data_IF_554259214249
#
_entry.id   IF_554259214249
#
_cell.length_a   1.000
_cell.length_b   1.000
_cell.length_c   1.000
_cell.angle_alpha   90.00
_cell.angle_beta   90.00
_cell.angle_gamma   90.00
#
_symmetry.space_group_name_H-M   'P 1'
#
loop_
_entity.id
_entity.type
_entity.pdbx_description
1 polymer ?
#
# COMPACT_ATOMS: atom_id res chain seq x y z
N UNK A 1 18.29 -14.90 9.71
CA UNK A 1 16.81 -16.37 9.73
C UNK A 1 16.84 -16.48 10.91
N UNK A 2 15.56 -16.74 10.95
CA UNK A 2 15.24 -17.33 12.19
C UNK A 2 15.58 -18.40 12.61
N UNK A 3 15.48 -19.57 11.94
CA UNK A 3 16.24 -20.85 11.80
C UNK A 3 16.69 -21.18 10.62
N UNK A 4 17.53 -22.41 10.06
CA UNK A 4 17.69 -23.05 9.19
C UNK A 4 16.87 -23.48 8.64
N UNK A 5 16.19 -23.63 7.03
CA UNK A 5 15.49 -24.21 6.31
C UNK A 5 15.68 -25.60 5.91
N UNK A 6 14.39 -26.01 6.33
CA UNK A 6 14.30 -27.17 6.45
C UNK A 6 13.29 -27.56 5.52
N UNK A 7 13.75 -28.77 4.84
CA UNK A 7 13.20 -29.43 3.44
C UNK A 7 12.01 -30.31 4.24
N UNK A 8 11.98 -30.96 5.42
CA UNK A 8 10.92 -31.39 6.26
C UNK A 8 11.26 -33.08 5.74
N UNK A 9 9.61 -33.59 5.47
CA UNK A 9 10.00 -35.20 4.97
C UNK A 9 9.20 -35.10 3.63
N UNK A 10 10.72 -35.20 2.21
CA UNK A 10 10.07 -35.76 1.16
C UNK A 10 8.90 -36.23 0.70
N UNK A 11 8.28 -36.84 1.18
CA UNK A 11 7.20 -37.79 0.45
C UNK A 11 5.97 -36.94 0.81
N UNK A 12 5.62 -35.52 1.90
CA UNK A 12 4.81 -34.84 1.35
C UNK A 12 4.45 -34.05 0.34
N UNK A 13 6.07 -33.98 -0.50
CA UNK A 13 5.84 -33.34 -1.65
C UNK A 13 5.36 -31.51 -1.59
N UNK A 14 5.67 -30.94 -0.43
CA UNK A 14 5.34 -29.70 -0.47
C UNK A 14 6.38 -28.60 -0.70
N UNK A 15 6.24 -27.73 -1.37
CA UNK A 15 7.21 -26.16 -1.83
C UNK A 15 7.62 -25.60 -0.81
N UNK A 16 8.95 -25.72 -0.83
CA UNK A 16 9.39 -24.92 0.36
C UNK A 16 10.26 -24.26 -0.61
N UNK A 17 10.50 -22.62 0.10
CA UNK A 17 10.74 -21.24 -0.15
C UNK A 17 12.10 -21.66 -0.31
N UNK A 18 12.70 -21.55 -1.50
CA UNK A 18 14.33 -21.31 -2.16
C UNK A 18 14.55 -20.34 -3.53
N UNK A 19 15.39 -20.10 -2.84
CA UNK A 19 16.06 -18.62 -3.54
C UNK A 19 16.99 -19.28 -5.05
N UNK A 20 17.25 -20.33 -4.69
CA UNK A 20 17.69 -20.73 -6.17
C UNK A 20 16.55 -21.15 -7.45
N UNK A 21 15.71 -20.80 -6.86
CA UNK A 21 14.13 -21.03 -7.49
C UNK A 21 13.82 -19.93 -8.58
N UNK A 22 13.95 -19.71 -9.98
CA UNK A 22 13.44 -18.39 -10.55
C UNK A 22 12.33 -18.02 -9.55
N UNK A 23 10.76 -18.22 -9.50
CA UNK A 23 10.11 -17.96 -8.58
C UNK A 23 10.72 -17.07 -7.84
N UNK A 24 10.96 -17.60 -6.72
CA UNK A 24 11.22 -17.29 -5.31
C UNK A 24 12.56 -15.73 -5.23
N UNK A 25 13.53 -16.53 -6.54
CA UNK A 25 14.96 -15.26 -6.52
C UNK A 25 14.07 -13.86 -6.95
N UNK A 26 12.62 -13.84 -7.10
CA UNK A 26 12.14 -12.17 -7.55
C UNK A 26 11.29 -11.57 -6.11
N UNK A 27 11.19 -12.44 -4.95
CA UNK A 27 10.56 -12.13 -3.69
C UNK A 27 11.87 -10.84 -3.19
N UNK A 28 11.39 -9.38 -2.71
CA UNK A 28 12.00 -8.46 -2.68
C UNK A 28 12.71 -8.38 -1.35
N UNK A 29 11.49 -8.65 -0.66
CA UNK A 29 11.72 -8.67 1.17
C UNK A 29 11.40 -9.81 1.64
N UNK A 30 11.88 -11.18 1.37
CA UNK A 30 11.37 -12.21 1.92
C UNK A 30 11.55 -12.47 3.27
N UNK A 31 10.59 -12.50 4.40
CA UNK A 31 10.59 -13.08 5.91
C UNK A 31 9.74 -14.44 5.59
N UNK A 32 10.78 -15.34 6.28
CA UNK A 32 10.57 -16.79 5.79
C UNK A 32 10.01 -17.64 6.88
N UNK A 33 8.81 -18.35 7.28
CA UNK A 33 8.24 -18.43 8.01
C UNK A 33 9.68 -19.83 8.34
N UNK A 34 9.30 -19.68 9.86
CA UNK A 34 9.99 -21.46 10.51
C UNK A 34 9.75 -22.06 10.43
N UNK A 35 8.07 -22.62 10.38
CA UNK A 35 7.54 -24.15 10.10
C UNK A 35 7.51 -24.89 9.02
N UNK A 36 8.08 -25.92 9.07
CA UNK A 36 7.64 -26.57 7.77
C UNK A 36 6.39 -26.86 6.94
N UNK A 37 5.76 -26.18 6.24
CA UNK A 37 7.03 -26.10 4.69
C UNK A 37 7.31 -24.46 5.20
N UNK A 38 8.62 -24.39 4.97
CA UNK A 38 8.98 -23.07 4.93
C UNK A 38 8.55 -22.08 3.44
N UNK A 39 8.19 -20.50 4.15
CA UNK A 39 7.06 -19.97 3.06
C UNK A 39 7.32 -18.78 3.15
N UNK A 40 7.50 -17.84 2.08
CA UNK A 40 7.40 -16.41 2.15
C UNK A 40 6.33 -15.30 3.05
N UNK A 41 6.07 -15.19 3.67
CA UNK A 41 5.20 -14.45 4.75
C UNK A 41 4.75 -12.80 3.91
N UNK A 42 5.82 -12.15 3.30
CA UNK A 42 5.73 -10.66 2.68
C UNK A 42 6.07 -10.63 1.06
N UNK A 43 5.70 -11.79 0.20
CA UNK A 43 5.41 -12.20 -0.67
C UNK A 43 4.91 -11.26 -1.91
N UNK A 44 3.90 -10.48 -1.18
CA UNK A 44 3.02 -9.20 -1.92
C UNK A 44 3.86 -8.08 -1.52
N UNK A 45 4.94 -7.87 -1.11
CA UNK A 45 5.82 -6.74 -1.33
C UNK A 45 6.33 -6.51 -2.95
N UNK A 46 5.97 -4.98 -3.03
CA UNK A 46 6.34 -4.57 -4.09
C UNK A 46 7.12 -3.55 -4.44
N UNK A 47 7.55 -3.06 -5.38
CA UNK A 47 8.80 -2.26 -5.09
C UNK A 47 8.75 -0.81 -4.40
N UNK A 48 7.69 -0.67 -4.90
CA UNK A 48 6.70 0.65 -3.73
C UNK A 48 6.76 0.40 -2.80
N UNK A 49 6.22 -0.61 -2.44
CA UNK A 49 5.86 -0.84 -0.51
C UNK A 49 7.03 -1.20 0.19
N UNK A 50 8.43 -1.51 -0.89
CA UNK A 50 9.52 -2.08 -0.25
C UNK A 50 10.00 -0.61 -0.08
N UNK A 51 9.87 0.16 -0.68
CA UNK A 51 10.50 1.66 -0.88
C UNK A 51 10.35 2.72 0.74
N UNK A 52 8.80 2.40 0.46
CA UNK A 52 7.91 3.16 1.62
C UNK A 52 8.57 2.60 3.11
N UNK A 53 8.43 1.00 3.14
CA UNK A 53 8.63 0.64 4.58
C UNK A 53 10.50 0.81 5.06
N UNK A 54 11.09 0.79 3.80
CA UNK A 54 12.79 1.62 4.16
C UNK A 54 12.82 2.99 4.33
N UNK A 55 12.33 3.48 4.17
CA UNK A 55 12.05 4.69 4.26
C UNK A 55 11.62 5.22 5.54
N UNK A 56 10.38 4.68 6.04
CA UNK A 56 9.98 4.33 7.84
C UNK A 56 10.41 3.94 8.50
N UNK A 57 11.65 2.96 8.63
CA UNK A 57 12.11 2.47 9.11
C UNK A 57 13.54 3.13 9.29
N UNK A 58 14.12 3.76 8.32
CA UNK A 58 14.97 4.85 8.19
C UNK A 58 14.45 5.87 9.48
N UNK A 59 13.13 6.42 8.76
CA UNK A 59 12.61 6.85 9.70
C UNK A 59 12.52 6.96 11.44
N UNK A 60 11.94 5.59 11.47
CA UNK A 60 12.10 5.33 12.93
C UNK A 60 13.38 5.08 13.95
N UNK A 61 14.71 5.00 12.67
CA UNK A 61 15.86 4.68 13.36
C UNK A 61 16.12 6.03 14.12
N UNK A 62 15.96 7.00 13.29
CA UNK A 62 16.31 8.86 13.30
C UNK A 62 15.91 8.96 14.69
N UNK A 63 14.37 8.65 14.54
CA UNK A 63 13.23 9.13 15.81
C UNK A 63 14.15 8.24 17.09
N UNK A 64 14.11 7.26 17.12
CA UNK A 64 14.69 6.24 17.92
C UNK A 64 15.89 6.91 18.30
N UNK A 65 16.88 6.81 17.83
CA UNK A 65 18.38 7.42 18.05
C UNK A 65 18.62 8.94 18.96
N UNK A 66 17.06 9.72 18.22
CA UNK A 66 17.02 11.24 19.09
C UNK A 66 16.39 11.10 20.34
N UNK A 67 15.77 10.24 20.67
CA UNK A 67 14.73 9.83 22.03
C UNK A 67 16.01 9.50 22.76
N UNK A 68 16.96 8.04 22.52
CA UNK A 68 18.18 7.79 23.53
C UNK A 68 19.06 8.89 23.57
N UNK A 69 19.24 9.90 22.83
CA UNK A 69 20.34 10.84 23.18
C UNK A 69 19.60 11.91 23.76
N UNK A 70 18.43 11.96 23.92
CA UNK A 70 18.20 13.30 24.56
C UNK A 70 17.55 12.86 26.01
N UNK A 71 17.70 11.32 26.39
CA UNK A 71 17.28 10.57 27.72
C UNK A 71 18.60 11.40 28.63
N UNK A 72 18.84 12.13 29.41
CA UNK A 72 19.50 13.30 30.02
C UNK A 72 21.06 12.67 30.60
N UNK A 73 21.91 13.53 30.11
CA UNK A 73 23.16 13.69 30.63
C UNK A 73 23.51 13.35 31.75
N UNK A 74 22.62 13.79 33.11
CA UNK A 74 22.93 13.76 34.11
C UNK A 74 21.89 12.89 35.18
N UNK A 75 21.45 11.72 34.60
CA UNK A 75 20.67 10.82 35.08
C UNK A 75 21.93 9.67 35.44
N UNK A 76 21.57 8.68 36.52
CA UNK A 76 22.21 7.62 37.07
C UNK A 76 21.96 6.39 36.02
N UNK A 77 20.71 6.78 35.32
CA UNK A 77 19.69 5.41 34.48
C UNK A 77 19.35 6.53 32.99
N UNK A 78 20.41 6.54 32.24
CA UNK A 78 19.41 6.96 30.85
C UNK A 78 18.77 6.08 30.22
N UNK A 79 16.92 6.13 31.16
CA UNK A 79 15.95 6.10 30.26
C UNK A 79 14.85 6.68 29.93
N UNK A 80 14.73 6.64 28.73
CA UNK A 80 13.62 8.31 28.12
C UNK A 80 12.29 7.79 28.72
N UNK A 81 11.21 8.55 29.13
CA UNK A 81 9.94 9.11 29.63
C UNK A 81 9.02 8.34 28.53
N UNK A 82 7.62 7.94 29.34
CA UNK A 82 6.63 7.82 28.02
C UNK A 82 6.69 8.49 26.83
N UNK A 83 6.79 9.65 27.13
CA UNK A 83 6.26 11.01 26.28
C UNK A 83 6.98 11.32 25.42
N UNK A 84 8.98 11.07 25.47
CA UNK A 84 9.55 11.24 24.56
C UNK A 84 9.13 10.27 23.41
N UNK A 85 8.63 9.11 23.52
CA UNK A 85 8.43 7.81 22.67
C UNK A 85 7.08 8.46 21.75
N UNK A 86 5.94 9.60 22.04
CA UNK A 86 4.41 10.03 21.81
C UNK A 86 5.12 10.13 20.14
N UNK A 87 6.40 10.76 19.50
CA UNK A 87 6.65 11.01 18.14
C UNK A 87 6.66 10.24 17.11
N UNK A 88 7.32 8.77 17.85
CA UNK A 88 7.43 7.37 16.91
C UNK A 88 5.90 7.02 16.50
N UNK A 89 5.18 7.06 17.31
CA UNK A 89 3.79 6.84 17.26
C UNK A 89 2.60 7.78 16.60
N UNK A 90 3.43 8.87 16.22
CA UNK A 90 2.11 9.82 15.15
C UNK A 90 1.16 9.20 14.24
N UNK A 91 0.38 9.71 13.64
CA UNK A 91 -0.12 9.06 12.42
C UNK A 91 0.18 9.32 11.25
N UNK A 92 0.44 8.55 10.42
CA UNK A 92 1.15 9.25 8.77
C UNK A 92 0.84 10.42 8.57
N UNK A 93 1.58 11.41 7.71
CA UNK A 93 1.12 11.97 6.98
C UNK A 93 0.61 12.36 5.77
N UNK A 94 0.44 10.33 5.08
CA UNK A 94 -0.04 9.66 3.85
C UNK A 94 -0.39 11.02 3.12
N UNK A 95 -1.88 11.47 3.75
CA UNK A 95 -2.24 12.64 3.29
C UNK A 95 -1.76 14.47 2.75
N UNK A 96 -0.67 14.62 3.24
CA UNK A 96 -0.23 15.61 2.61
C UNK A 96 1.08 15.30 2.36
N UNK A 97 1.84 13.78 2.07
CA UNK A 97 2.94 13.62 1.62
C UNK A 97 3.07 13.78 -0.01
N UNK A 98 2.03 13.13 -0.84
CA UNK A 98 1.52 13.53 -1.90
C UNK A 98 1.11 14.44 -2.71
N UNK A 99 1.35 15.11 -3.78
CA UNK A 99 0.86 16.04 -5.14
C UNK A 99 -0.73 15.35 -5.73
N UNK A 100 -1.02 13.93 -5.35
CA UNK A 100 -2.10 13.31 -6.32
C UNK A 100 -2.61 12.40 -5.70
N UNK A 101 -3.86 12.19 -5.49
CA UNK A 101 -4.27 10.58 -4.82
C UNK A 101 -5.60 10.12 -5.86
N UNK A 102 -5.08 9.00 -5.96
CA UNK A 102 -5.78 7.81 -6.84
C UNK A 102 -7.17 7.29 -5.96
N UNK A 103 -8.19 7.67 -5.97
CA UNK A 103 -9.42 7.22 -4.61
C UNK A 103 -10.06 5.92 -5.94
N UNK A 104 -10.75 5.20 -5.07
CA UNK A 104 -11.19 4.10 -5.68
C UNK A 104 -12.41 3.68 -4.78
N UNK A 105 -13.69 3.84 -4.93
CA UNK A 105 -15.21 4.22 -4.28
C UNK A 105 -15.68 2.32 -5.05
N UNK A 106 -15.85 2.16 -3.76
CA UNK A 106 -16.43 0.51 -3.66
C UNK A 106 -18.04 -0.05 -3.62
N UNK A 107 -19.18 0.20 -3.53
CA UNK A 107 -19.95 0.11 -3.40
C UNK A 107 -20.81 -1.30 -3.75
N UNK A 108 -22.19 -1.53 -3.10
CA UNK A 108 -23.24 -2.56 -3.30
C UNK A 108 -23.67 -2.26 -3.02
N UNK A 109 -25.16 -2.82 -3.15
CA UNK A 109 -27.19 -2.51 -2.50
C UNK A 109 -27.10 -2.97 -1.41
N UNK A 110 -26.55 -3.88 -0.73
CA UNK A 110 -26.69 -4.60 0.59
C UNK A 110 -25.28 -4.96 1.26
N UNK A 111 -25.20 -5.26 2.39
CA UNK A 111 -24.02 -5.24 3.61
C UNK A 111 -22.95 -6.69 3.33
N UNK A 112 -23.83 -7.77 2.77
CA UNK A 112 -22.92 -8.82 2.51
C UNK A 112 -22.08 -8.89 1.12
N UNK A 113 -23.29 -8.73 0.25
CA UNK A 113 -22.49 -8.17 -1.45
C UNK A 113 -21.37 -7.43 -0.78
N UNK A 114 -21.47 -5.99 -0.12
CA UNK A 114 -20.52 -4.86 -0.01
C UNK A 114 -19.38 -5.96 0.76
N UNK A 115 -18.97 -6.58 1.83
CA UNK A 115 -18.58 -7.79 2.03
C UNK A 115 -17.29 -8.32 1.11
N UNK A 116 -17.88 -9.10 -0.01
CA UNK A 116 -17.55 -9.94 -0.91
C UNK A 116 -16.91 -8.80 -2.32
N UNK A 117 -17.55 -8.18 -2.44
CA UNK A 117 -17.18 -7.00 -3.65
C UNK A 117 -16.17 -6.02 -2.87
N UNK A 118 -15.81 -5.77 -1.79
CA UNK A 118 -14.28 -5.13 -1.09
C UNK A 118 -13.71 -6.31 -1.43
N UNK A 119 -14.04 -7.23 -0.70
CA UNK A 119 -12.85 -8.38 -0.84
C UNK A 119 -12.26 -8.36 -1.82
N UNK A 120 -12.96 -8.84 -3.06
CA UNK A 120 -12.23 -8.99 -4.70
C UNK A 120 -11.68 -7.98 -5.11
N UNK A 121 -12.42 -6.32 -4.79
CA UNK A 121 -11.39 -5.27 -5.44
C UNK A 121 -10.27 -5.08 -4.62
N UNK A 122 -10.22 -5.12 -3.05
CA UNK A 122 -8.85 -5.18 -2.10
C UNK A 122 -8.02 -6.02 -2.83
N UNK A 123 -8.27 -7.23 -2.98
CA UNK A 123 -7.30 -8.69 -3.32
C UNK A 123 -6.40 -8.01 -4.63
N UNK A 124 -7.57 -7.74 -5.91
CA UNK A 124 -7.05 -7.49 -7.15
C UNK A 124 -6.56 -5.81 -6.96
N UNK A 125 -6.41 -4.60 -5.87
CA UNK A 125 -5.29 -3.69 -6.11
C UNK A 125 -4.08 -3.48 -6.54
N UNK A 126 -3.66 -4.86 -5.99
CA UNK A 126 -1.88 -5.08 -5.84
C UNK A 126 -1.58 -5.36 -7.53
N UNK A 127 -2.75 -5.83 -8.45
CA UNK A 127 -1.71 -5.88 -9.88
C UNK A 127 -1.77 -4.11 -10.02
N UNK A 128 -2.89 -2.87 -10.32
CA UNK A 128 -3.02 -2.08 -9.99
C UNK A 128 -1.81 -1.71 -9.83
N UNK A 129 -1.37 -1.67 -8.27
CA UNK A 129 -0.36 -1.14 -7.98
C UNK A 129 0.86 -0.78 -8.75
N UNK A 130 0.79 -2.80 -9.08
CA UNK A 130 2.04 -3.17 -9.81
C UNK A 130 2.50 -2.83 -11.09
N UNK A 131 1.13 -2.41 -12.23
CA UNK A 131 1.42 -1.26 -13.43
C UNK A 131 1.78 -0.31 -13.12
N UNK A 132 0.62 0.37 -12.20
CA UNK A 132 1.17 1.99 -11.73
C UNK A 132 2.97 2.22 -11.24
N UNK A 133 3.44 1.57 -10.59
CA UNK A 133 5.53 1.22 -9.96
C UNK A 133 5.58 1.00 -11.63
N UNK A 134 5.55 0.20 -12.37
CA UNK A 134 6.03 0.00 -13.79
C UNK A 134 5.78 1.37 -14.78
N UNK A 135 5.27 1.91 -14.58
CA UNK A 135 5.19 3.43 -14.73
C UNK A 135 6.47 4.16 -15.11
N UNK A 136 7.20 4.84 -15.98
CA UNK A 136 8.23 5.52 -16.09
C UNK A 136 8.19 6.69 -15.09
N UNK A 137 8.96 7.16 -14.40
CA UNK A 137 8.86 8.31 -13.01
C UNK A 137 7.73 8.21 -12.32
N UNK A 138 7.13 7.34 -12.23
CA UNK A 138 6.00 7.10 -11.19
C UNK A 138 6.22 6.48 -10.15
N UNK A 139 5.63 7.16 -9.08
CA UNK A 139 6.12 6.29 -7.60
C UNK A 139 4.43 6.64 -6.88
N UNK A 140 4.11 5.06 -6.21
CA UNK A 140 3.06 4.27 -5.97
C UNK A 140 3.30 4.61 -4.43
N UNK A 141 2.17 5.19 -3.56
CA UNK A 141 2.58 4.33 -2.41
C UNK A 141 0.76 4.20 -1.98
N UNK A 142 0.23 2.54 -1.49
CA UNK A 142 -0.91 2.45 -1.73
C UNK A 142 -1.45 2.65 0.07
N UNK A 143 -2.49 3.29 0.69
CA UNK A 143 -2.67 3.29 1.37
C UNK A 143 -3.19 2.00 2.25
N UNK A 144 -2.72 1.71 3.36
CA UNK A 144 -3.19 0.17 3.75
C UNK A 144 -4.39 0.01 4.32
N UNK A 145 -5.28 1.23 4.82
CA UNK A 145 -6.63 0.61 5.26
C UNK A 145 -7.56 1.82 4.85
N UNK A 146 -8.86 0.68 4.18
CA UNK A 146 -10.12 1.49 3.74
C UNK A 146 -10.86 2.20 4.38
N UNK A 147 -10.95 3.57 3.88
CA UNK A 147 -12.38 4.38 4.71
C UNK A 147 -13.77 3.99 4.36
N UNK A 148 -14.54 4.01 5.83
CA UNK A 148 -16.26 3.89 5.66
C UNK A 148 -17.01 5.15 5.94
N UNK A 149 -18.13 5.19 5.55
CA UNK A 149 -18.77 6.05 6.10
C UNK A 149 -18.79 6.96 5.19
N UNK A 150 -18.32 7.00 3.89
CA UNK A 150 -18.55 7.82 2.44
C UNK A 150 -20.26 7.96 2.67
N UNK A 151 -20.94 9.69 2.47
CA UNK A 151 -21.75 9.75 2.86
C UNK A 151 -22.52 9.68 1.36
N UNK A 152 -22.03 9.52 0.56
CA UNK A 152 -22.68 9.26 -1.44
C UNK A 152 -23.08 7.87 -1.31
N UNK A 153 -22.57 6.77 0.21
CA UNK A 153 -23.39 5.67 0.37
C UNK A 153 -24.19 5.40 0.98
N UNK A 154 -25.08 4.10 0.83
CA UNK A 154 -25.73 3.69 2.06
C UNK A 154 -24.66 3.05 2.94
N UNK A 155 -25.15 3.56 4.76
CA UNK A 155 -24.52 3.31 5.53
C UNK A 155 -24.09 1.55 5.28
N UNK A 156 -22.71 0.57 5.85
CA UNK A 156 -22.68 -0.12 5.11
C UNK A 156 -21.98 -0.59 4.03
N UNK A 157 -22.39 0.17 2.78
CA UNK A 157 -22.51 -0.36 1.28
C UNK A 157 -21.57 0.25 0.57
N UNK A 158 -20.57 0.83 1.35
CA UNK A 158 -19.70 1.87 0.96
C UNK A 158 -18.42 1.45 1.51
N UNK A 159 -17.00 1.27 0.58
CA UNK A 159 -15.42 1.64 1.11
C UNK A 159 -14.86 2.53 0.11
N UNK A 160 -14.04 2.91 0.54
CA UNK A 160 -13.15 4.03 -0.26
C UNK A 160 -11.41 3.63 -0.39
N UNK A 161 -10.61 2.95 -1.06
CA UNK A 161 -9.60 3.09 -0.95
C UNK A 161 -8.48 3.99 -1.47
N UNK A 162 -7.55 4.60 -1.09
CA UNK A 162 -6.54 5.38 -1.61
C UNK A 162 -5.03 5.11 -1.96
N UNK A 163 -4.39 5.64 -2.93
CA UNK A 163 -2.78 5.34 -3.56
C UNK A 163 -2.49 6.61 -4.19
N UNK A 164 -1.44 7.24 -2.84
CA UNK A 164 -0.52 8.36 -3.32
C UNK A 164 0.17 8.38 -4.54
N UNK A 165 0.55 9.27 -5.23
CA UNK A 165 1.22 9.24 -6.24
C UNK A 165 1.90 9.93 -6.44
N UNK A 166 3.16 10.77 -7.09
CA UNK A 166 4.25 10.93 -7.46
C UNK A 166 4.79 10.95 -8.78
N UNK A 167 4.74 12.00 -9.37
CA UNK A 167 5.81 11.45 -10.55
C UNK A 167 6.87 12.31 -10.49
N UNK A 168 8.40 11.98 -10.76
CA UNK A 168 9.27 12.63 -11.11
C UNK A 168 9.46 13.48 -12.48
N UNK A 169 9.64 14.27 -12.20
CA UNK A 169 10.02 15.54 -13.38
C UNK A 169 10.94 14.93 -14.51
N UNK A 170 11.01 14.96 -15.83
CA UNK A 170 11.88 14.79 -16.99
C UNK A 170 13.24 15.90 -16.15
N UNK A 171 14.41 15.16 -16.51
CA UNK A 171 15.45 16.01 -16.50
C UNK A 171 15.42 16.95 -17.69
N UNK A 172 14.64 17.41 -18.05
CA UNK A 172 14.44 18.37 -19.33
C UNK A 172 15.37 19.82 -19.23
N UNK A 173 16.32 20.29 -20.31
CA UNK A 173 16.95 21.54 -19.90
C UNK A 173 16.23 22.58 -20.92
N UNK A 174 14.58 22.44 -20.87
CA UNK A 174 14.22 23.59 -21.60
C UNK A 174 13.24 24.05 -20.71
N UNK A 175 13.28 25.40 -20.81
CA UNK A 175 12.32 25.90 -19.82
C UNK A 175 11.42 26.43 -20.61
N UNK A 176 10.49 25.79 -21.66
CA UNK A 176 9.11 25.99 -22.03
C UNK A 176 8.21 24.80 -21.75
N UNK A 177 8.43 23.67 -21.27
CA UNK A 177 7.81 22.25 -21.14
C UNK A 177 6.69 22.47 -20.33
N UNK A 178 5.12 22.25 -20.35
CA UNK A 178 4.42 21.90 -20.29
C UNK A 178 4.24 20.82 -19.17
N UNK A 179 3.63 21.20 -17.27
CA UNK A 179 4.15 19.82 -16.57
C UNK A 179 3.50 18.39 -17.20
N UNK A 180 4.52 17.40 -17.42
CA UNK A 180 4.32 16.28 -17.85
C UNK A 180 2.46 15.55 -17.45
N UNK A 181 2.00 15.45 -18.02
CA UNK A 181 0.50 14.89 -18.18
C UNK A 181 0.85 13.06 -18.03
N UNK A 182 1.30 12.71 -16.82
CA UNK A 182 1.45 11.19 -17.10
C UNK A 182 -0.07 11.00 -17.04
N UNK A 183 -0.35 9.86 -17.89
CA UNK A 183 -1.42 9.28 -17.98
C UNK A 183 -1.81 8.02 -17.86
N UNK A 184 -2.29 7.58 -16.75
CA UNK A 184 -2.61 6.16 -15.81
C UNK A 184 -3.73 5.89 -16.26
N UNK A 185 -4.85 6.25 -17.34
CA UNK A 185 -5.83 5.62 -18.16
C UNK A 185 -5.85 4.02 -18.62
N UNK A 186 -4.71 3.59 -19.24
CA UNK A 186 -4.43 3.16 -19.56
C UNK A 186 -4.59 1.34 -18.61
N UNK A 187 -3.73 1.16 -17.56
CA UNK A 187 -3.64 0.78 -16.58
C UNK A 187 -5.03 0.45 -15.97
N UNK A 188 -5.70 1.66 -15.67
CA UNK A 188 -6.65 1.96 -14.48
C UNK A 188 -8.35 0.71 -15.51
N UNK A 189 -8.16 0.96 -17.03
CA UNK A 189 -9.11 0.50 -17.55
C UNK A 189 -9.20 -0.81 -17.80
N UNK A 190 -8.05 -1.42 -17.84
CA UNK A 190 -7.33 -2.88 -17.76
C UNK A 190 -7.70 -3.65 -16.89
N UNK A 191 -7.36 -2.71 -15.14
CA UNK A 191 -7.79 -3.50 -13.97
C UNK A 191 -8.69 -3.38 -13.40
N UNK A 192 -9.78 -2.23 -14.22
CA UNK A 192 -11.45 -2.02 -13.90
C UNK A 192 -11.80 -2.94 -15.02
N UNK A 193 -11.54 -3.44 -15.88
CA UNK A 193 -12.02 -4.66 -16.80
C UNK A 193 -12.08 -5.66 -16.22
N UNK A 194 -10.96 -6.12 -15.55
CA UNK A 194 -10.99 -7.42 -14.48
C UNK A 194 -11.41 -7.68 -14.13
N UNK A 195 -11.68 -6.36 -13.05
CA UNK A 195 -12.46 -6.38 -11.78
C UNK A 195 -14.21 -6.31 -12.13
N UNK A 196 -14.66 -5.99 -12.87
CA UNK A 196 -15.83 -6.11 -13.31
C UNK A 196 -16.32 -7.50 -14.13
N UNK A 197 -15.35 -8.25 -14.38
CA UNK A 197 -15.18 -10.19 -15.12
C UNK A 197 -16.13 -10.85 -14.16
N UNK A 198 -15.77 -10.68 -12.44
CA UNK A 198 -16.27 -11.27 -11.60
C UNK A 198 -17.31 -11.90 -11.80
N UNK A 199 -17.48 -13.40 -11.73
CA UNK A 199 -18.52 -14.56 -12.19
C UNK A 199 -19.64 -13.95 -11.06
N UNK A 200 -19.58 -13.38 -9.77
CA UNK A 200 -20.59 -12.94 -9.28
C UNK A 200 -21.19 -12.05 -8.57
N UNK A 201 -20.32 -11.12 -9.25
CA UNK A 201 -21.24 -9.68 -9.72
C UNK A 201 -22.27 -9.53 -9.77
N UNK A 202 -23.13 -8.71 -8.81
CA UNK A 202 -24.88 -8.41 -9.56
C UNK A 202 -24.84 -6.74 -9.73
N UNK A 203 -25.48 -6.15 -10.36
CA UNK A 203 -25.65 -5.41 -11.03
C UNK A 203 -25.50 -3.63 -9.81
N UNK A 204 -25.35 -4.22 -8.81
CA UNK A 204 -25.91 -3.10 -7.96
C UNK A 204 -23.91 -2.75 -7.14
N UNK A 205 -23.53 -4.01 -7.52
CA UNK A 205 -21.60 -3.91 -7.43
C UNK A 205 -21.26 -3.10 -8.25
N UNK A 206 -20.79 -1.71 -8.03
CA UNK A 206 -19.92 -0.53 -8.96
C UNK A 206 -18.56 -0.47 -7.88
N UNK A 207 -18.12 -0.21 -8.85
CA UNK A 207 -16.83 0.07 -8.62
C UNK A 207 -16.51 1.83 -9.49
N UNK A 208 -16.32 2.56 -8.76
CA UNK A 208 -16.12 4.25 -9.03
C UNK A 208 -14.44 4.06 -8.82
N UNK A 209 -13.72 5.42 -9.68
CA UNK A 209 -12.64 5.84 -9.71
C UNK A 209 -12.86 7.37 -9.66
N UNK A 210 -11.68 8.03 -8.91
CA UNK A 210 -11.31 9.53 -9.20
C UNK A 210 -11.23 9.26 -10.71
N UNK A 211 -11.87 10.29 -10.98
CA UNK A 211 -11.67 11.00 -12.87
C UNK A 211 -12.07 10.15 -14.05
N UNK A 212 -13.37 10.53 -14.21
CA UNK A 212 -14.00 9.79 -16.08
C UNK A 212 -13.01 10.45 -17.16
N UNK A 213 -12.06 11.20 -17.11
CA UNK A 213 -10.87 12.35 -17.56
C UNK A 213 -9.44 12.11 -17.20
N UNK A 214 -8.85 11.35 -16.12
CA UNK A 214 -7.85 10.58 -15.54
C UNK A 214 -7.38 12.03 -14.34
N UNK A 215 -8.24 12.89 -13.77
CA UNK A 215 -7.74 14.23 -13.15
C UNK A 215 -7.54 13.85 -11.95
N UNK A 216 -6.41 13.57 -11.26
CA UNK A 216 -5.84 13.32 -9.87
C UNK A 216 -6.62 13.71 -9.10
N UNK A 217 -6.88 13.68 -7.56
CA UNK A 217 -7.50 14.43 -6.50
C UNK A 217 -6.76 15.47 -6.15
N UNK A 218 -6.55 16.35 -6.26
CA UNK A 218 -5.11 17.10 -5.69
C UNK A 218 -5.18 17.69 -4.03
N UNK A 219 -6.59 17.22 -3.57
CA UNK A 219 -7.23 17.45 -2.16
C UNK A 219 -7.43 16.48 -1.57
N UNK A 220 -6.58 16.03 -0.15
CA UNK A 220 -6.62 14.80 0.87
C UNK A 220 -8.85 14.56 0.86
N UNK A 221 -8.76 13.79 1.25
CA UNK A 221 -10.04 13.31 2.31
C UNK A 221 -9.99 13.86 3.25
N UNK A 222 -10.65 14.95 4.05
CA UNK A 222 -10.70 15.55 5.38
C UNK A 222 -11.25 14.15 6.52
N UNK A 223 -9.89 13.67 6.98
CA UNK A 223 -9.92 13.24 8.36
C UNK A 223 -11.05 13.43 8.92
N UNK A 224 -12.34 13.06 8.78
CA UNK A 224 -12.89 13.07 10.02
C UNK A 224 -13.16 12.09 11.03
N UNK A 225 -12.18 12.44 12.20
CA UNK A 225 -11.70 11.66 12.86
C UNK A 225 -12.85 10.84 13.69
N UNK A 226 -12.56 9.17 12.79
CA UNK A 226 -13.56 8.32 13.97
C UNK A 226 -12.48 8.23 15.15
N UNK A 227 -13.13 8.40 16.41
CA UNK A 227 -12.55 8.23 17.42
C UNK A 227 -12.21 6.86 17.78
#
# INVERSE_FOLDING_TARGET
MLKPISQGNPNLGFKVWNRRNHADARHLMPVITPAYPSMNSTHNVTSSTLRVMREEIKRGRELVTEILNQADATAEVKTPGLEAWQRLFDSSDFFGRYNYYFSIDVSAGDSENQKKWKGLVEARLRYLIHKLETMPNTQVHPYPREFTGNPNFKAGCGNSFYIGLKFKAKASNDKNTKKPVVDVSGPVREWHGHVLDWGMRTPDMGVRRSGANASLCTRAPEKKNTS
#
